data_IF_853791126816
#
_entry.id   IF_853791126816
#
_cell.length_a   1.000
_cell.length_b   1.000
_cell.length_c   1.000
_cell.angle_alpha   90.00
_cell.angle_beta   90.00
_cell.angle_gamma   90.00
#
_symmetry.space_group_name_H-M   'P 1'
#
loop_
_entity.id
_entity.type
_entity.pdbx_description
1 polymer ?
#
# COMPACT_ATOMS: atom_id res chain seq x y z
N UNK A 1 32.91 5.59 -11.47
CA UNK A 1 33.37 6.37 -12.85
C UNK A 1 32.85 7.66 -13.66
N UNK A 2 32.19 8.48 -13.29
CA UNK A 2 31.07 9.94 -13.66
C UNK A 2 32.82 10.77 -13.51
N UNK A 3 33.32 10.43 -12.09
CA UNK A 3 34.73 11.77 -11.51
C UNK A 3 35.51 11.65 -12.32
N UNK A 4 35.69 10.48 -13.01
CA UNK A 4 37.06 10.24 -12.81
C UNK A 4 36.88 10.48 -14.60
N UNK A 5 36.01 10.04 -15.59
CA UNK A 5 35.55 10.56 -16.70
C UNK A 5 35.36 11.38 -16.88
N UNK A 6 34.54 12.65 -15.97
CA UNK A 6 34.55 14.13 -15.75
C UNK A 6 35.93 14.71 -16.05
N UNK A 7 36.86 14.43 -14.73
CA UNK A 7 38.01 15.12 -15.02
C UNK A 7 38.86 14.67 -16.48
N UNK A 8 39.32 13.27 -16.75
CA UNK A 8 39.25 12.89 -18.15
C UNK A 8 38.77 14.00 -19.14
N UNK A 9 37.49 14.24 -19.05
CA UNK A 9 36.73 14.99 -20.48
C UNK A 9 37.01 16.47 -20.17
N UNK A 10 37.40 16.70 -19.13
CA UNK A 10 38.37 18.74 -18.92
C UNK A 10 39.73 18.69 -19.46
N UNK A 11 40.36 17.76 -19.56
CA UNK A 11 41.77 17.44 -19.80
C UNK A 11 42.63 17.53 -18.32
N UNK A 12 42.06 17.65 -17.10
CA UNK A 12 42.70 17.55 -15.79
C UNK A 12 43.15 15.80 -15.60
N UNK A 13 44.42 15.82 -15.12
CA UNK A 13 44.94 14.35 -14.69
C UNK A 13 44.87 14.45 -13.32
N UNK A 14 44.03 13.50 -12.78
CA UNK A 14 43.22 13.05 -11.56
C UNK A 14 45.24 12.81 -11.21
N UNK A 15 45.58 13.06 -9.99
CA UNK A 15 46.69 12.15 -9.25
C UNK A 15 46.48 10.33 -9.34
N UNK A 16 47.76 9.91 -9.97
CA UNK A 16 47.42 8.66 -9.63
C UNK A 16 46.60 7.84 -8.23
N UNK A 17 47.19 8.45 -7.30
CA UNK A 17 46.65 8.30 -5.82
C UNK A 17 45.47 8.78 -5.46
N UNK A 18 44.73 9.70 -5.95
CA UNK A 18 43.23 10.62 -6.20
C UNK A 18 42.65 9.06 -6.91
N UNK A 19 42.62 8.89 -8.19
CA UNK A 19 42.00 7.98 -8.78
C UNK A 19 41.69 6.54 -8.43
N UNK A 20 43.27 5.91 -7.43
CA UNK A 20 42.95 4.88 -7.21
C UNK A 20 42.48 4.94 -5.51
N UNK A 21 41.94 6.09 -4.55
CA UNK A 21 41.56 6.47 -3.38
C UNK A 21 39.60 5.81 -4.11
N UNK A 22 39.43 7.04 -5.13
CA UNK A 22 38.28 7.34 -5.50
C UNK A 22 37.47 5.66 -6.18
N UNK A 23 38.55 4.63 -6.55
CA UNK A 23 38.42 3.56 -7.26
C UNK A 23 37.74 2.41 -6.34
N UNK A 24 38.52 2.63 -5.16
CA UNK A 24 38.59 1.59 -4.00
C UNK A 24 37.22 2.45 -3.20
N UNK A 25 36.77 3.54 -3.00
CA UNK A 25 35.49 4.10 -2.13
C UNK A 25 34.19 3.71 -3.41
N UNK A 26 34.44 3.69 -4.56
CA UNK A 26 33.17 3.06 -5.42
C UNK A 26 33.24 0.93 -5.49
N UNK A 27 34.50 0.93 -4.82
CA UNK A 27 34.11 -0.65 -4.36
C UNK A 27 33.99 -0.96 -3.32
N UNK A 28 34.29 -0.07 -2.33
CA UNK A 28 33.34 -0.46 -1.04
C UNK A 28 31.71 0.19 -0.85
N UNK A 29 31.63 1.12 -1.90
CA UNK A 29 29.67 1.79 -1.78
C UNK A 29 28.81 0.08 -2.71
N UNK A 30 29.97 -0.43 -3.93
CA UNK A 30 29.41 -1.50 -4.94
C UNK A 30 29.02 -2.67 -3.55
N UNK A 31 30.20 -3.10 -2.87
CA UNK A 31 30.39 -3.98 -2.05
C UNK A 31 29.33 -4.29 -0.80
N UNK A 32 28.71 -2.92 -0.12
CA UNK A 32 27.84 -2.54 0.37
C UNK A 32 26.37 -2.84 -0.14
N UNK A 33 26.55 -2.16 -1.17
CA UNK A 33 25.20 -2.23 -2.06
C UNK A 33 24.67 -3.95 -2.21
N UNK A 34 25.73 -4.67 -2.71
CA UNK A 34 25.81 -6.10 -2.90
C UNK A 34 25.40 -6.95 -1.63
N UNK A 35 26.05 -6.60 -0.34
CA UNK A 35 25.64 -7.29 0.40
C UNK A 35 24.42 -6.77 1.01
N UNK A 36 24.10 -5.68 0.92
CA UNK A 36 22.83 -5.34 1.65
C UNK A 36 21.59 -5.70 0.63
N UNK A 37 21.53 -5.94 -0.82
CA UNK A 37 20.76 -7.00 -1.43
C UNK A 37 21.05 -8.61 -1.19
N UNK A 38 21.47 -9.00 -1.12
CA UNK A 38 22.12 -10.46 -0.44
C UNK A 38 21.60 -10.11 0.68
N UNK A 39 21.41 -9.75 1.54
CA UNK A 39 20.28 -9.72 3.50
C UNK A 39 19.06 -9.29 2.89
N UNK A 40 18.85 -8.75 1.89
CA UNK A 40 17.44 -8.60 1.25
C UNK A 40 16.85 -10.23 0.67
N UNK A 41 17.94 -10.27 0.03
CA UNK A 41 17.47 -11.92 -0.83
C UNK A 41 17.17 -13.09 0.74
N UNK A 42 18.05 -12.68 1.64
CA UNK A 42 17.91 -13.72 2.60
C UNK A 42 16.57 -13.51 3.36
N UNK A 43 16.75 -12.39 3.53
CA UNK A 43 15.24 -12.04 4.27
C UNK A 43 13.85 -12.65 3.64
N UNK A 44 13.73 -12.19 2.00
CA UNK A 44 12.63 -12.57 1.33
C UNK A 44 13.17 -14.06 1.21
N UNK A 45 14.01 -14.96 1.09
CA UNK A 45 13.95 -16.69 1.05
C UNK A 45 13.07 -16.82 2.39
N UNK A 46 13.40 -16.40 3.49
CA UNK A 46 12.73 -16.90 5.12
C UNK A 46 11.73 -15.80 5.25
N UNK A 47 10.88 -15.30 4.62
CA UNK A 47 9.57 -14.87 4.53
C UNK A 47 9.10 -15.32 3.44
N UNK A 48 9.14 -16.19 2.25
CA UNK A 48 9.16 -16.73 1.58
C UNK A 48 8.87 -18.45 2.07
N UNK A 49 9.06 -18.97 3.35
CA UNK A 49 8.55 -19.88 4.39
C UNK A 49 7.60 -19.37 4.86
N UNK A 50 7.33 -18.28 5.29
CA UNK A 50 6.22 -17.90 5.76
C UNK A 50 4.39 -18.38 5.31
N UNK A 51 4.89 -18.01 3.88
CA UNK A 51 3.85 -17.98 3.13
C UNK A 51 3.69 -19.61 2.54
N UNK A 52 4.46 -20.07 2.92
CA UNK A 52 4.00 -21.98 2.12
C UNK A 52 2.50 -22.81 2.25
N UNK A 53 1.71 -21.61 3.01
CA UNK A 53 0.34 -22.54 3.62
C UNK A 53 -0.89 -21.76 2.80
N UNK A 54 0.12 -20.49 2.29
CA UNK A 54 -0.50 -19.71 1.33
C UNK A 54 -1.40 -20.04 0.21
N UNK A 55 -1.88 -20.47 -0.53
CA UNK A 55 -2.31 -21.00 -2.25
C UNK A 55 -1.83 -20.14 -2.94
N UNK A 56 -0.84 -21.00 -3.71
CA UNK A 56 -0.21 -19.93 -4.91
C UNK A 56 -0.25 -20.27 -6.17
N UNK A 57 0.03 -19.39 -6.95
CA UNK A 57 -0.36 -19.76 -9.09
C UNK A 57 0.91 -20.97 -9.18
N UNK A 58 0.87 -21.38 -10.38
CA UNK A 58 1.69 -22.18 -10.74
C UNK A 58 2.83 -21.61 -11.38
N UNK A 59 3.09 -20.08 -11.91
CA UNK A 59 4.33 -19.14 -11.78
C UNK A 59 4.02 -17.77 -11.64
N UNK A 60 4.93 -17.34 -12.08
CA UNK A 60 5.13 -15.44 -11.68
C UNK A 60 5.25 -14.91 -13.50
N UNK A 61 4.97 -13.87 -13.50
CA UNK A 61 3.87 -12.82 -12.63
C UNK A 61 2.75 -13.35 -12.88
N UNK A 62 1.75 -13.33 -11.82
CA UNK A 62 0.61 -13.89 -11.76
C UNK A 62 -0.29 -13.11 -11.49
N UNK A 63 -1.28 -13.10 -12.33
CA UNK A 63 -2.62 -12.03 -12.72
C UNK A 63 -3.26 -11.85 -11.44
N UNK A 64 -4.16 -10.42 -11.33
CA UNK A 64 -5.30 -9.98 -10.68
C UNK A 64 -5.91 -10.85 -10.56
N UNK A 65 -6.34 -11.79 -11.59
CA UNK A 65 -7.22 -12.76 -11.82
C UNK A 65 -7.08 -13.76 -11.03
N UNK A 66 -6.05 -14.39 -10.80
CA UNK A 66 -5.30 -15.70 -10.28
C UNK A 66 -5.42 -15.17 -8.82
N UNK A 67 -5.29 -13.89 -8.16
CA UNK A 67 -5.63 -13.89 -6.51
C UNK A 67 -6.52 -13.74 -6.34
N UNK A 68 -7.65 -13.04 -7.33
CA UNK A 68 -9.46 -13.26 -7.03
C UNK A 68 -9.40 -14.26 -6.85
N UNK A 69 -9.20 -15.75 -7.49
CA UNK A 69 -9.32 -16.75 -7.99
C UNK A 69 -9.07 -17.62 -6.46
N UNK A 70 -7.36 -17.43 -6.36
CA UNK A 70 -7.41 -18.41 -5.60
C UNK A 70 -7.60 -17.65 -4.12
N UNK A 71 -7.30 -16.38 -4.04
CA UNK A 71 -6.78 -16.07 -2.59
C UNK A 71 -8.25 -15.52 -2.03
N UNK A 72 -8.84 -14.94 -2.99
CA UNK A 72 -10.34 -13.83 -2.64
C UNK A 72 -11.31 -14.81 -2.41
N UNK A 73 -11.60 -15.75 -3.26
CA UNK A 73 -12.20 -17.53 -3.49
C UNK A 73 -13.88 -16.78 -2.99
N UNK A 74 -14.06 -15.61 -3.84
CA UNK A 74 -15.61 -15.31 -4.09
C UNK A 74 -16.70 -16.43 -4.80
N UNK A 75 -17.75 -16.05 -5.13
CA UNK A 75 -18.75 -17.02 -5.78
C UNK A 75 -18.94 -16.38 -7.22
N UNK A 76 -18.56 -15.32 -7.58
CA UNK A 76 -18.63 -14.24 -8.89
C UNK A 76 -17.65 -13.49 -8.74
N UNK A 77 -17.19 -13.10 -10.13
CA UNK A 77 -15.71 -12.20 -10.46
C UNK A 77 -16.48 -10.83 -9.59
N UNK A 78 -17.32 -10.44 -9.52
CA UNK A 78 -18.02 -9.09 -9.16
C UNK A 78 -17.87 -9.14 -7.56
N UNK A 79 -17.98 -9.80 -6.98
CA UNK A 79 -17.72 -10.20 -5.52
C UNK A 79 -16.59 -10.05 -5.34
N UNK A 80 -15.69 -11.03 -5.95
CA UNK A 80 -14.27 -11.11 -5.37
C UNK A 80 -13.40 -9.93 -5.43
N UNK A 81 -13.95 -9.06 -6.87
CA UNK A 81 -13.40 -7.42 -6.80
C UNK A 81 -14.16 -6.75 -5.83
N UNK A 82 -15.23 -7.01 -5.96
CA UNK A 82 -15.94 -5.69 -4.11
C UNK A 82 -14.96 -5.97 -3.41
N UNK A 83 -15.22 -7.46 -2.69
CA UNK A 83 -14.37 -7.88 -1.23
C UNK A 83 -12.43 -7.44 -1.41
N UNK A 84 -12.45 -7.34 -2.15
CA UNK A 84 -10.74 -7.40 -2.76
C UNK A 84 -10.44 -5.80 -2.78
N UNK A 85 -11.11 -4.97 -2.98
CA UNK A 85 -11.61 -3.05 -2.98
C UNK A 85 -12.19 -2.76 -1.56
N UNK A 86 -12.92 -3.78 -1.05
CA UNK A 86 -13.04 -3.38 0.66
C UNK A 86 -12.00 -3.45 1.95
N UNK A 87 -11.19 -4.50 1.35
CA UNK A 87 -9.81 -5.02 1.53
C UNK A 87 -9.12 -4.07 1.81
N UNK A 88 -8.96 -3.39 0.27
CA UNK A 88 -8.18 -2.10 0.43
C UNK A 88 -8.63 -0.82 0.76
N UNK A 89 -9.37 -0.43 0.88
CA UNK A 89 -10.14 0.66 1.67
C UNK A 89 -10.15 0.44 2.73
N UNK A 90 -10.21 -0.54 3.43
CA UNK A 90 -9.15 -1.09 5.02
C UNK A 90 -8.20 -0.68 5.23
N UNK A 91 -7.22 -1.36 4.38
CA UNK A 91 -5.85 -1.16 4.63
C UNK A 91 -5.23 0.40 4.30
N UNK A 92 -6.00 0.82 3.43
CA UNK A 92 -5.78 2.41 3.36
C UNK A 92 -6.17 3.25 4.13
N UNK A 93 -7.38 2.97 4.93
CA UNK A 93 -7.89 3.30 6.18
C UNK A 93 -7.01 3.33 7.47
N UNK A 94 -5.89 2.40 7.34
CA UNK A 94 -5.37 2.32 8.87
C UNK A 94 -3.67 2.12 7.95
N UNK A 95 -3.72 2.33 7.10
CA UNK A 95 -1.94 2.88 6.61
C UNK A 95 -1.89 4.51 6.05
N UNK A 96 -2.98 5.22 6.51
CA UNK A 96 -2.83 6.54 7.01
C UNK A 96 -2.99 6.20 8.88
N UNK A 97 -2.17 7.23 9.25
CA UNK A 97 -1.52 6.79 10.17
C UNK A 97 -3.01 6.87 11.59
N UNK A 98 -3.39 5.59 12.00
CA UNK A 98 -4.34 5.54 12.83
C UNK A 98 -4.55 4.55 13.85
N UNK A 99 -3.66 3.40 13.67
CA UNK A 99 -3.17 2.11 14.99
C UNK A 99 -2.88 3.03 16.16
N UNK A 100 -2.70 4.55 16.44
CA UNK A 100 -2.82 5.01 18.45
C UNK A 100 -3.83 6.24 18.45
N UNK A 101 -4.99 6.03 17.84
CA UNK A 101 -5.58 7.71 17.86
C UNK A 101 -7.28 6.11 18.43
N UNK A 102 -7.72 5.74 19.81
CA UNK A 102 -8.68 5.34 19.85
C UNK A 102 -10.10 5.77 19.68
N UNK A 103 -10.24 7.36 19.41
CA UNK A 103 -10.95 8.37 18.82
C UNK A 103 -11.16 8.80 17.25
N UNK A 104 -11.38 7.64 16.66
CA UNK A 104 -11.75 7.34 15.41
C UNK A 104 -12.83 8.86 15.04
N UNK A 105 -13.89 9.21 15.71
CA UNK A 105 -14.91 10.09 15.38
C UNK A 105 -14.43 11.93 15.49
N UNK A 106 -13.69 11.82 16.47
CA UNK A 106 -13.24 13.47 16.51
C UNK A 106 -12.02 13.66 15.66
N UNK A 107 -11.56 12.68 15.22
CA UNK A 107 -10.16 13.25 14.13
C UNK A 107 -10.66 12.85 12.68
N UNK A 108 -12.08 12.30 11.98
CA UNK A 108 -12.67 12.57 11.00
C UNK A 108 -13.05 13.97 10.93
N UNK A 109 -13.97 14.37 11.86
CA UNK A 109 -14.56 15.71 11.81
C UNK A 109 -13.13 16.58 11.76
N UNK A 110 -11.96 16.75 12.56
CA UNK A 110 -10.95 17.33 12.85
C UNK A 110 -10.50 17.69 11.27
N UNK A 111 -10.19 16.39 10.22
CA UNK A 111 -8.90 16.29 9.78
C UNK A 111 -10.16 16.67 8.30
N UNK A 112 -11.57 16.57 8.30
CA UNK A 112 -12.67 17.45 7.08
C UNK A 112 -12.57 18.94 7.51
N UNK A 113 -12.44 19.08 8.51
CA UNK A 113 -12.28 20.89 8.57
C UNK A 113 -10.88 21.35 7.90
N UNK A 114 -9.73 20.46 8.37
CA UNK A 114 -8.14 20.84 7.47
C UNK A 114 -8.43 21.10 6.50
N UNK A 115 -9.03 19.82 5.90
CA UNK A 115 -9.11 19.46 3.97
C UNK A 115 -9.52 21.09 3.86
N UNK A 116 -11.53 21.41 4.10
CA UNK A 116 -12.10 22.31 3.79
C UNK A 116 -11.17 23.55 4.45
N UNK A 117 -10.20 23.53 5.35
CA UNK A 117 -9.71 24.93 5.54
C UNK A 117 -8.67 25.17 4.10
N UNK A 118 -8.21 24.39 3.77
CA UNK A 118 -7.10 24.13 2.39
C UNK A 118 -7.48 24.17 1.10
N UNK A 119 -9.00 23.76 1.23
CA UNK A 119 -9.48 24.41 -0.30
C UNK A 119 -9.29 25.72 -0.58
N UNK A 120 -8.96 26.10 -1.67
CA UNK A 120 -8.81 27.34 -2.91
C UNK A 120 -10.48 27.89 -2.23
N UNK A 121 -10.59 29.72 -2.18
CA UNK A 121 -12.13 30.31 -2.24
C UNK A 121 -12.92 29.58 -3.12
N UNK A 122 -12.59 29.22 -4.97
CA UNK A 122 -13.36 29.01 -5.73
C UNK A 122 -13.27 27.88 -5.53
N UNK A 123 -12.91 26.73 -5.25
CA UNK A 123 -13.35 25.14 -4.87
C UNK A 123 -14.08 25.31 -4.00
N UNK A 124 -14.46 25.99 -2.95
CA UNK A 124 -15.65 26.42 -2.23
C UNK A 124 -16.65 26.51 -2.60
N UNK A 125 -16.52 27.40 -3.62
CA UNK A 125 -18.00 28.26 -4.28
C UNK A 125 -18.27 27.25 -5.75
N UNK A 126 -17.70 25.68 -5.59
CA UNK A 126 -18.24 24.33 -6.13
C UNK A 126 -20.07 24.48 -6.12
N UNK A 127 -20.84 24.19 -7.32
CA UNK A 127 -22.39 24.15 -7.00
C UNK A 127 -22.53 22.78 -6.35
N UNK A 128 -21.54 21.77 -6.33
CA UNK A 128 -21.65 20.59 -5.86
C UNK A 128 -21.37 20.40 -4.28
N UNK A 129 -21.30 21.52 -3.76
CA UNK A 129 -20.83 21.72 -2.49
C UNK A 129 -21.96 22.26 -1.80
N UNK A 130 -23.32 22.91 -2.83
CA UNK A 130 -23.97 24.45 -2.07
C UNK A 130 -25.11 23.56 -1.15
N UNK A 131 -25.31 24.13 -0.17
CA UNK A 131 -26.25 23.45 0.97
C UNK A 131 -25.70 22.34 1.48
N UNK A 132 -24.61 21.63 1.24
CA UNK A 132 -23.47 21.35 2.82
C UNK A 132 -23.17 22.07 3.48
N UNK A 133 -22.98 21.17 4.65
CA UNK A 133 -22.30 21.63 5.55
C UNK A 133 -20.80 21.86 5.49
N UNK A 134 -20.07 22.36 6.29
CA UNK A 134 -18.34 22.02 6.48
C UNK A 134 -17.98 20.81 6.74
N UNK A 135 -18.84 20.00 7.31
CA UNK A 135 -18.70 19.02 7.88
C UNK A 135 -19.23 17.55 6.84
N UNK A 136 -19.97 18.02 5.91
CA UNK A 136 -20.73 17.12 5.42
C UNK A 136 -19.34 17.00 4.14
N UNK A 137 -18.83 18.12 3.22
CA UNK A 137 -17.68 18.54 2.36
C UNK A 137 -16.58 18.03 3.01
N UNK A 138 -15.76 18.28 4.18
CA UNK A 138 -14.78 17.45 4.54
C UNK A 138 -15.06 15.97 4.53
N UNK A 139 -15.97 15.34 4.94
CA UNK A 139 -16.73 14.01 4.90
C UNK A 139 -15.97 13.21 3.29
N UNK A 140 -17.24 14.09 2.53
CA UNK A 140 -17.17 14.01 1.03
C UNK A 140 -16.06 13.96 0.64
N UNK A 141 -14.94 14.95 0.72
CA UNK A 141 -13.05 15.24 0.12
C UNK A 141 -12.26 13.83 0.88
N UNK A 142 -12.59 13.54 2.48
CA UNK A 142 -11.93 12.12 2.84
C UNK A 142 -12.42 11.25 1.69
N UNK A 143 -13.27 11.14 1.60
CA UNK A 143 -13.76 9.79 1.11
C UNK A 143 -13.59 9.71 -0.35
N UNK A 144 -13.76 11.18 -0.92
CA UNK A 144 -13.19 11.12 -2.48
C UNK A 144 -11.32 10.38 -2.48
N UNK A 145 -10.72 11.22 -1.62
CA UNK A 145 -9.43 11.03 -1.39
C UNK A 145 -8.90 9.40 -1.02
N UNK A 146 -9.81 9.11 -0.36
CA UNK A 146 -9.58 7.68 0.14
C UNK A 146 -10.01 6.64 -1.17
N UNK A 147 -11.23 6.75 -2.32
CA UNK A 147 -11.33 5.97 -3.14
C UNK A 147 -10.42 5.71 -4.01
N UNK A 148 -9.97 7.30 -4.26
CA UNK A 148 -8.45 7.98 -5.21
C UNK A 148 -6.98 6.76 -4.51
N UNK A 149 -6.99 6.74 -3.31
CA UNK A 149 -5.77 5.86 -3.11
C UNK A 149 -6.07 4.21 -3.21
N UNK A 150 -7.28 4.06 -3.25
CA UNK A 150 -7.84 2.38 -3.46
C UNK A 150 -7.96 2.19 -4.74
N UNK A 151 -8.30 3.17 -5.96
CA UNK A 151 -7.90 3.14 -7.00
C UNK A 151 -6.42 3.19 -7.76
N UNK A 152 -5.38 3.94 -7.50
CA UNK A 152 -4.25 3.72 -7.26
C UNK A 152 -3.58 2.74 -7.14
N UNK A 153 -3.82 1.84 -5.47
CA UNK A 153 -3.42 0.72 -5.49
C UNK A 153 -4.31 -0.42 -6.11
N UNK A 154 -5.20 -0.45 -6.89
CA UNK A 154 -5.97 -1.08 -8.08
C UNK A 154 -4.91 -1.52 -9.11
N UNK A 155 -4.76 0.02 -9.36
CA UNK A 155 -3.83 -0.22 -10.44
C UNK A 155 -2.57 -0.61 -10.73
N UNK A 156 -1.99 -0.42 -9.45
CA UNK A 156 -0.44 -1.70 -8.72
C UNK A 156 -0.83 -3.11 -9.02
N UNK A 157 -1.89 -3.42 -8.62
CA UNK A 157 -2.44 -4.79 -8.55
C UNK A 157 -2.54 -5.08 -10.21
N UNK A 158 -3.16 -4.51 -11.19
CA UNK A 158 -3.43 -4.32 -12.16
C UNK A 158 -2.90 -5.07 -13.27
N UNK A 159 -1.63 -4.69 -13.16
CA UNK A 159 -0.10 -5.45 -13.63
C UNK A 159 0.12 -6.28 -13.25
N UNK A 160 -0.62 -7.50 -12.05
CA UNK A 160 -0.22 -8.66 -11.47
C UNK A 160 0.53 -8.30 -10.60
N UNK A 161 1.49 -9.85 -9.70
CA UNK A 161 2.12 -10.10 -9.16
C UNK A 161 3.27 -10.62 -9.51
N UNK A 162 4.46 -9.57 -9.39
CA UNK A 162 5.50 -10.09 -9.79
C UNK A 162 6.51 -11.20 -9.14
N UNK A 163 6.09 -11.64 -8.20
CA UNK A 163 6.77 -12.56 -7.28
C UNK A 163 6.20 -13.18 -6.04
N UNK A 164 6.52 -13.87 -5.98
CA UNK A 164 5.76 -14.65 -4.40
C UNK A 164 6.27 -13.91 -3.64
N UNK A 165 6.90 -13.14 -2.65
CA UNK A 165 6.82 -12.22 -1.97
C UNK A 165 5.47 -11.15 -1.94
N UNK A 166 5.31 -10.13 -2.56
CA UNK A 166 4.27 -9.69 -2.94
C UNK A 166 2.87 -10.06 -2.68
N UNK A 167 2.98 -11.68 -3.57
CA UNK A 167 1.77 -12.33 -3.33
C UNK A 167 1.55 -12.59 -2.06
N UNK A 168 2.65 -13.17 -1.19
CA UNK A 168 1.83 -13.95 0.21
C UNK A 168 1.96 -12.86 1.15
N UNK A 169 2.24 -11.39 1.06
CA UNK A 169 1.97 -10.34 1.99
C UNK A 169 0.85 -9.89 1.62
N UNK A 170 0.44 -9.82 0.41
CA UNK A 170 -1.03 -8.93 0.55
C UNK A 170 -1.99 -10.28 0.71
N UNK A 171 -2.06 -11.74 0.23
CA UNK A 171 -2.57 -12.76 0.81
C UNK A 171 -3.10 -13.10 2.04
N UNK A 172 -1.83 -12.70 3.03
CA UNK A 172 -1.62 -12.64 4.32
C UNK A 172 -2.86 -11.72 4.87
N UNK A 173 -2.11 -10.12 4.55
CA UNK A 173 -2.91 -9.19 4.77
C UNK A 173 -4.33 -9.51 4.76
N UNK A 174 -4.98 -9.80 3.42
CA UNK A 174 -6.17 -10.04 3.09
C UNK A 174 -6.73 -11.28 3.97
N UNK A 175 -6.56 -12.46 4.31
CA UNK A 175 -6.53 -13.38 5.31
C UNK A 175 -6.95 -13.01 6.61
N UNK A 176 -6.18 -12.11 7.04
CA UNK A 176 -6.28 -11.26 8.80
C UNK A 176 -7.65 -10.19 8.44
N UNK A 177 -7.46 -9.47 7.48
CA UNK A 177 -8.80 -8.83 7.26
C UNK A 177 -9.62 -9.66 7.41
N UNK A 178 -9.92 -10.69 6.58
CA UNK A 178 -11.01 -11.45 6.09
C UNK A 178 -11.99 -12.14 7.41
N UNK A 179 -10.99 -12.30 8.28
CA UNK A 179 -10.72 -13.51 9.84
C UNK A 179 -11.70 -12.31 10.56
N UNK A 180 -10.91 -11.01 10.60
CA UNK A 180 -11.84 -9.93 11.28
C UNK A 180 -12.96 -9.34 11.09
N UNK A 181 -13.59 -9.65 9.71
CA UNK A 181 -14.91 -8.69 9.02
C UNK A 181 -15.79 -10.26 9.87
N UNK A 182 -15.33 -11.44 9.18
CA UNK A 182 -16.34 -12.63 9.72
C UNK A 182 -16.60 -12.83 11.42
N UNK A 183 -15.79 -12.33 11.88
CA UNK A 183 -15.85 -12.33 13.64
C UNK A 183 -16.75 -10.81 13.90
N UNK A 184 -16.92 -9.44 13.45
CA UNK A 184 -17.33 -8.65 13.56
C UNK A 184 -18.70 -8.99 12.98
N UNK A 185 -19.05 -9.45 11.50
CA UNK A 185 -20.41 -9.91 11.88
C UNK A 185 -20.68 -11.07 12.08
N UNK A 186 -20.14 -11.86 12.69
CA UNK A 186 -20.33 -13.33 13.83
C UNK A 186 -21.24 -12.28 15.28
N UNK A 187 -20.28 -11.60 15.76
CA UNK A 187 -20.80 -10.46 16.61
C UNK A 187 -22.19 -9.56 16.35
N UNK A 188 -21.94 -8.83 15.48
CA UNK A 188 -23.37 -8.29 14.95
C UNK A 188 -24.37 -9.36 15.16
N UNK A 189 -24.31 -9.85 14.71
CA UNK A 189 -25.82 -10.97 14.35
C UNK A 189 -26.02 -11.70 15.54
N UNK A 190 -25.21 -12.07 17.00
CA UNK A 190 -25.31 -12.39 18.19
C UNK A 190 -26.00 -11.16 19.15
N UNK A 191 -25.84 -9.81 18.40
CA UNK A 191 -25.90 -8.75 19.32
C UNK A 191 -27.66 -8.30 19.03
N UNK A 192 -28.34 -8.97 17.75
CA UNK A 192 -29.36 -8.89 16.99
C UNK A 192 -30.37 -9.90 17.64
N UNK A 193 -29.49 -10.91 17.64
CA UNK A 193 -30.53 -12.31 18.50
C UNK A 193 -30.84 -11.86 19.76
N UNK A 194 -29.99 -11.22 20.54
CA UNK A 194 -30.43 -11.09 21.97
C UNK A 194 -31.57 -9.93 21.94
N UNK A 195 -31.70 -8.97 21.47
CA UNK A 195 -32.78 -7.95 21.73
C UNK A 195 -33.66 -8.47 20.95
N UNK A 196 -34.04 -9.73 20.17
CA UNK A 196 -35.33 -9.86 19.51
C UNK A 196 -35.31 -11.42 21.09
N UNK A 197 -34.90 -11.91 21.83
CA UNK A 197 -34.92 -12.78 22.81
C UNK A 197 -35.71 -11.70 23.90
#
# INVERSE_FOLDING_TARGET
>A
LALIAANVARGGSLKPREAIAYAAELYDEACARLEHAMKLQDAYTREASMFADIPHPEKFPASFDDFLRLIVRAKTPADATKRFRDFLRDRVKRSCVFDKIEDYPVWAEWAGKKIFEQMKPEERENPQWAGMTEQEIGAALQQENLEKRVAEQLEEYACGFQDQYRWGHCAKGYFAWWARQRSDQARAAAKKSKKSA
#
